data_IF_673350597750
#
_entry.id   IF_673350597750
#
_cell.length_a   1.000
_cell.length_b   1.000
_cell.length_c   1.000
_cell.angle_alpha   90.00
_cell.angle_beta   90.00
_cell.angle_gamma   90.00
#
_symmetry.space_group_name_H-M   'P 1'
#
loop_
_entity.id
_entity.type
_entity.pdbx_description
1 polymer ?
#
# COMPACT_ATOMS: atom_id res chain seq x y z
N UNK A 1 -0.23 -7.15 19.22
CA UNK A 1 -0.83 -6.29 18.19
C UNK A 1 0.11 -4.91 17.32
N UNK A 2 1.39 -4.82 18.28
CA UNK A 2 2.77 -3.61 18.05
C UNK A 2 3.06 -4.05 16.56
N UNK A 3 3.46 -5.69 16.61
CA UNK A 3 3.82 -5.84 14.95
C UNK A 3 3.13 -5.86 13.44
N UNK A 4 1.61 -5.94 14.22
CA UNK A 4 0.57 -5.38 13.05
C UNK A 4 0.78 -4.42 12.92
N UNK A 5 0.50 -3.47 13.61
CA UNK A 5 0.55 -2.00 13.38
C UNK A 5 1.46 -1.67 12.16
N UNK A 6 2.94 -2.21 12.93
CA UNK A 6 4.04 -1.47 12.32
C UNK A 6 4.01 -2.18 10.67
N UNK A 7 3.42 -3.34 10.36
CA UNK A 7 3.71 -4.07 9.01
C UNK A 7 2.52 -4.10 8.30
N UNK A 8 1.42 -2.93 9.39
CA UNK A 8 0.43 -2.42 8.33
C UNK A 8 0.86 -0.89 7.75
N UNK A 9 1.28 -0.09 8.68
CA UNK A 9 2.09 1.23 8.12
C UNK A 9 3.15 0.97 7.22
N UNK A 10 4.02 -0.04 7.46
CA UNK A 10 5.36 -0.20 6.55
C UNK A 10 4.34 -0.90 4.99
N UNK A 11 3.35 -2.34 4.97
CA UNK A 11 3.36 -2.73 3.85
C UNK A 11 1.94 -1.79 3.38
N UNK A 12 0.47 -1.68 3.57
CA UNK A 12 0.03 -0.71 3.50
C UNK A 12 -0.03 0.96 3.01
N UNK A 13 0.60 1.35 3.73
CA UNK A 13 0.83 2.92 4.41
C UNK A 13 1.95 3.58 3.29
N UNK A 14 3.30 2.37 3.37
CA UNK A 14 4.26 2.97 2.61
C UNK A 14 4.42 2.05 1.30
N UNK A 15 4.58 0.75 1.50
CA UNK A 15 4.44 0.20 0.24
C UNK A 15 3.50 0.39 -1.14
N UNK A 16 2.56 -0.17 -0.97
CA UNK A 16 1.63 0.06 -1.72
C UNK A 16 0.76 1.47 -2.09
N UNK A 17 0.76 2.44 -0.64
CA UNK A 17 0.29 3.73 -1.35
C UNK A 17 1.85 4.69 -2.01
N UNK A 18 2.67 4.31 -1.28
CA UNK A 18 3.97 5.00 -2.63
C UNK A 18 4.15 4.51 -3.83
N UNK A 19 3.89 3.02 -3.64
CA UNK A 19 3.96 2.62 -5.29
C UNK A 19 3.01 3.17 -5.97
N UNK A 20 2.08 3.34 -5.81
CA UNK A 20 1.24 3.74 -6.72
C UNK A 20 1.24 5.30 -6.93
N UNK A 21 1.32 6.35 -6.13
CA UNK A 21 1.70 7.59 -6.58
C UNK A 21 3.22 7.47 -6.60
N UNK A 22 3.82 6.92 -7.00
CA UNK A 22 4.93 6.99 -7.81
C UNK A 22 4.41 6.68 -8.88
N UNK A 23 4.27 5.87 -9.09
CA UNK A 23 3.29 5.08 -11.01
C UNK A 23 2.69 6.50 -11.28
N UNK A 24 1.66 6.91 -10.74
CA UNK A 24 0.99 8.16 -10.85
C UNK A 24 1.80 9.63 -11.61
N UNK A 25 3.00 9.77 -10.82
CA UNK A 25 3.93 10.80 -10.84
C UNK A 25 4.77 10.59 -12.17
N UNK A 26 5.16 9.54 -12.22
CA UNK A 26 5.49 8.91 -13.75
C UNK A 26 4.47 9.12 -14.98
N UNK A 27 3.11 9.44 -14.95
CA UNK A 27 2.25 9.51 -15.75
C UNK A 27 2.70 10.74 -16.07
N UNK A 28 2.41 11.18 -17.82
CA UNK A 28 2.98 11.82 -18.98
C UNK A 28 1.68 12.33 -19.21
N UNK A 29 1.07 13.56 -18.34
CA UNK A 29 -0.22 14.17 -19.19
C UNK A 29 0.44 15.32 -20.22
N UNK A 30 0.00 15.50 -21.17
CA UNK A 30 -0.12 16.97 -22.19
C UNK A 30 -0.54 18.22 -21.42
N UNK A 31 -1.29 17.60 -20.24
CA UNK A 31 -1.72 18.92 -19.29
C UNK A 31 -1.45 18.98 -17.65
N UNK A 32 -1.08 19.95 -17.39
CA UNK A 32 -0.72 20.46 -16.02
C UNK A 32 -1.68 19.44 -15.08
N UNK A 33 -1.71 18.57 -14.16
CA UNK A 33 -1.90 17.64 -12.90
C UNK A 33 -1.38 17.88 -11.46
N UNK A 34 -2.00 17.93 -10.85
CA UNK A 34 -1.99 17.90 -9.23
C UNK A 34 -2.74 16.67 -8.51
N UNK A 35 -2.69 16.92 -7.36
CA UNK A 35 -3.47 15.89 -6.15
C UNK A 35 -4.17 16.13 -4.93
N UNK A 36 -5.09 16.02 -4.99
CA UNK A 36 -6.10 16.37 -3.76
C UNK A 36 -5.12 16.04 -2.39
N UNK A 37 -5.43 16.76 -1.46
CA UNK A 37 -4.42 16.62 0.05
C UNK A 37 -5.00 15.47 0.95
N UNK A 38 -6.54 15.72 0.41
CA UNK A 38 -7.54 14.84 1.62
C UNK A 38 -7.44 13.63 0.97
N UNK A 39 -7.83 13.50 -0.54
CA UNK A 39 -7.78 12.44 -0.74
C UNK A 39 -6.85 10.91 -1.23
N UNK A 40 -5.62 11.80 -0.97
CA UNK A 40 -4.24 11.16 -0.83
C UNK A 40 -4.01 10.73 0.50
N UNK A 41 -4.42 11.40 1.61
CA UNK A 41 -4.51 10.96 2.78
C UNK A 41 -5.49 10.07 3.25
N UNK A 42 -7.08 10.17 2.75
CA UNK A 42 -7.76 9.11 2.67
C UNK A 42 -7.38 8.22 1.97
N UNK A 43 -6.83 7.76 0.97
CA UNK A 43 -6.40 6.91 0.32
C UNK A 43 -5.63 5.62 1.11
N UNK A 44 -4.23 6.86 1.50
CA UNK A 44 -3.52 6.01 2.98
C UNK A 44 -3.94 5.75 4.03
N UNK A 45 -4.73 6.06 4.60
CA UNK A 45 -5.63 5.70 5.49
C UNK A 45 -6.25 4.19 5.22
N UNK A 46 -7.17 4.19 4.33
CA UNK A 46 -7.80 3.22 3.24
C UNK A 46 -6.30 1.90 3.12
N UNK A 47 -5.46 1.78 2.58
CA UNK A 47 -4.30 0.92 2.60
C UNK A 47 -4.10 0.56 3.71
N UNK A 48 -3.44 1.34 4.81
CA UNK A 48 -3.26 0.74 6.52
C UNK A 48 -4.09 0.23 7.02
N UNK A 49 -5.75 0.79 6.87
CA UNK A 49 -6.50 -0.11 7.74
C UNK A 49 -7.25 -1.47 7.20
N UNK A 50 -7.22 -1.72 5.74
CA UNK A 50 -7.07 -2.73 5.16
C UNK A 50 -6.14 -3.68 5.16
N UNK A 51 -4.78 -3.83 5.08
CA UNK A 51 -3.73 -4.22 5.43
C UNK A 51 -3.90 -4.77 6.95
N UNK A 52 -4.11 -3.72 7.96
CA UNK A 52 -4.56 -4.32 9.01
C UNK A 52 -5.22 -5.19 9.70
N UNK A 53 -6.56 -4.87 9.30
CA UNK A 53 -7.21 -5.83 8.71
C UNK A 53 -7.08 -7.46 8.21
N UNK A 54 -6.79 -7.06 7.06
CA UNK A 54 -6.29 -8.65 6.35
C UNK A 54 -5.08 -9.36 7.40
N UNK A 55 -4.33 -8.57 8.08
CA UNK A 55 -3.26 -9.30 9.07
C UNK A 55 -4.02 -9.87 10.42
N UNK A 56 -4.52 -9.10 11.02
CA UNK A 56 -5.32 -9.35 12.60
C UNK A 56 -6.26 -10.65 12.04
N UNK A 57 -7.09 -11.22 11.01
CA UNK A 57 -7.60 -12.09 10.76
C UNK A 57 -7.00 -13.18 10.48
N UNK A 58 -5.51 -13.33 10.20
CA UNK A 58 -4.67 -14.54 10.32
C UNK A 58 -3.83 -14.99 11.61
N UNK A 59 -3.90 -13.71 12.26
CA UNK A 59 -2.88 -13.63 13.47
C UNK A 59 -4.00 -14.59 14.50
N UNK A 60 -5.10 -14.16 14.49
CA UNK A 60 -5.60 -15.44 15.27
C UNK A 60 -5.98 -16.83 15.33
N UNK A 61 -6.05 -17.40 14.10
CA UNK A 61 -5.69 -18.67 13.12
C UNK A 61 -5.00 -18.94 12.21
N UNK A 62 -3.68 -19.22 12.35
CA UNK A 62 -2.85 -19.06 10.86
C UNK A 62 -2.90 -20.01 9.79
N UNK A 63 -3.17 -21.21 10.17
CA UNK A 63 -3.91 -22.20 9.49
C UNK A 63 -5.26 -22.52 8.47
N UNK A 64 -5.94 -21.55 8.77
CA UNK A 64 -7.74 -21.72 8.23
C UNK A 64 -7.11 -21.20 7.06
N UNK A 65 -7.86 -22.29 6.14
CA UNK A 65 -8.24 -21.56 4.88
C UNK A 65 -9.04 -20.96 4.22
N UNK A 66 -9.94 -20.67 5.35
CA UNK A 66 -11.43 -19.91 4.99
C UNK A 66 -10.58 -18.01 5.37
N UNK A 67 -10.22 -17.92 6.53
CA UNK A 67 -9.71 -16.79 6.83
C UNK A 67 -8.24 -16.60 6.07
N UNK A 68 -7.32 -17.29 6.02
CA UNK A 68 -6.88 -16.75 4.58
C UNK A 68 -7.49 -16.28 3.26
N UNK A 69 -8.77 -16.88 2.61
CA UNK A 69 -9.56 -16.22 1.83
C UNK A 69 -10.07 -15.21 2.12
N UNK A 70 -10.32 -14.78 3.43
CA UNK A 70 -10.91 -13.38 3.67
C UNK A 70 -9.96 -12.30 4.05
N UNK A 71 -8.93 -12.58 4.46
CA UNK A 71 -7.72 -11.76 4.31
C UNK A 71 -7.15 -11.46 3.54
N UNK A 72 -7.13 -12.41 2.05
CA UNK A 72 -6.76 -12.25 0.82
C UNK A 72 -7.61 -10.97 0.12
N UNK A 73 -8.92 -11.42 0.46
CA UNK A 73 -10.33 -10.32 -0.08
C UNK A 73 -10.44 -9.20 0.55
N UNK A 74 -9.49 -9.08 1.37
CA UNK A 74 -9.70 -7.55 2.19
C UNK A 74 -8.67 -6.99 1.66
N UNK A 75 -7.54 -7.62 1.55
CA UNK A 75 -6.36 -7.04 1.39
C UNK A 75 -6.39 -6.67 -0.46
N UNK A 76 -6.82 -7.27 -0.86
CA UNK A 76 -6.71 -6.87 -2.07
C UNK A 76 -7.76 -6.00 -2.75
N UNK A 77 -9.34 -6.14 -2.10
CA UNK A 77 -10.38 -4.46 -1.92
C UNK A 77 -9.98 -3.23 -1.50
N UNK A 78 -8.72 -3.58 -0.06
CA UNK A 78 -8.16 -2.50 0.37
C UNK A 78 -6.99 -2.09 -0.78
N UNK A 79 -6.34 -2.59 -1.94
CA UNK A 79 -5.63 -2.23 -2.31
C UNK A 79 -5.79 -1.62 -3.72
N UNK A 80 -6.86 -2.36 -4.33
CA UNK A 80 -8.04 -1.26 -4.95
C UNK A 80 -9.34 -0.32 -4.90
N UNK A 81 -9.18 -0.24 -3.45
CA UNK A 81 -10.00 0.55 -2.75
C UNK A 81 -8.78 2.26 -2.81
N UNK A 82 -7.88 2.07 -2.37
CA UNK A 82 -6.80 2.65 -2.17
C UNK A 82 -6.28 3.10 -3.86
N UNK A 83 -5.91 2.52 -4.89
CA UNK A 83 -5.96 2.91 -6.08
C UNK A 83 -6.91 3.75 -6.78
N UNK A 84 -8.08 3.61 -6.81
CA UNK A 84 -8.85 4.17 -7.23
C UNK A 84 -9.47 5.15 -6.65
N UNK A 85 -9.79 5.62 -5.49
CA UNK A 85 -9.47 6.77 -4.54
C UNK A 85 -8.07 7.74 -4.77
N UNK A 86 -6.90 7.01 -4.78
CA UNK A 86 -6.11 7.97 -5.21
C UNK A 86 -5.96 8.38 -6.53
N UNK A 87 -6.96 7.85 -7.93
CA UNK A 87 -6.77 8.35 -9.45
C UNK A 87 -7.96 9.39 -8.88
N UNK A 88 -9.26 9.12 -8.53
CA UNK A 88 -10.37 9.90 -7.84
C UNK A 88 -9.59 11.38 -7.27
N UNK A 89 -8.86 11.23 -6.40
CA UNK A 89 -7.94 12.57 -6.13
C UNK A 89 -7.15 13.51 -6.91
N UNK A 90 -6.93 12.62 -8.29
CA UNK A 90 -5.80 13.19 -9.44
C UNK A 90 -6.76 14.63 -10.01
N UNK A 91 -6.26 15.66 -9.72
CA UNK A 91 -6.76 16.85 -10.48
C UNK A 91 -6.14 17.47 -11.69
N UNK A 92 -6.88 17.53 -12.76
CA UNK A 92 -6.45 17.61 -14.24
C UNK A 92 -7.84 18.63 -14.90
N UNK A 93 -7.47 19.03 -15.83
CA UNK A 93 -8.65 19.81 -17.13
C UNK A 93 -8.71 18.68 -17.80
N UNK A 94 -9.76 17.24 -17.42
CA UNK A 94 -10.34 16.33 -17.83
C UNK A 94 -11.39 15.89 -17.50
N UNK A 95 -11.53 14.24 -18.39
CA UNK A 95 -12.58 13.39 -16.94
C UNK A 95 -11.95 11.75 -17.32
N UNK A 96 -12.24 10.83 -16.27
CA UNK A 96 -11.89 9.68 -16.82
C UNK A 96 -12.71 8.92 -17.54
N UNK A 97 -12.88 8.33 -18.50
CA UNK A 97 -13.68 7.09 -18.81
C UNK A 97 -13.04 5.97 -18.67
N UNK A 98 -13.99 4.95 -18.05
CA UNK A 98 -13.48 3.88 -17.17
C UNK A 98 -14.12 2.35 -18.07
N UNK A 99 -13.40 1.55 -18.46
CA UNK A 99 -13.57 0.30 -18.78
C UNK A 99 -13.79 -0.54 -17.50
N UNK A 100 -15.34 -0.68 -17.23
CA UNK A 100 -15.78 -1.54 -16.17
C UNK A 100 -15.17 -3.17 -15.83
N UNK A 101 -14.98 -3.78 -17.71
CA UNK A 101 -14.42 -5.00 -17.43
C UNK A 101 -12.85 -5.14 -16.77
N UNK A 102 -12.37 -4.46 -17.51
CA UNK A 102 -11.02 -4.01 -16.74
C UNK A 102 -10.69 -3.50 -15.43
N UNK A 103 -11.34 -3.16 -14.90
CA UNK A 103 -11.52 -2.67 -13.93
C UNK A 103 -11.86 -3.75 -13.02
N UNK A 104 -12.57 -4.64 -13.44
CA UNK A 104 -12.66 -6.13 -12.62
C UNK A 104 -11.42 -6.73 -13.14
N UNK A 105 -11.10 -7.06 -13.82
CA UNK A 105 -9.94 -7.56 -14.15
C UNK A 105 -8.87 -7.57 -13.05
N UNK A 106 -8.64 -6.09 -12.67
CA UNK A 106 -7.37 -5.84 -11.76
C UNK A 106 -7.63 -6.57 -10.31
N UNK A 107 -9.12 -5.91 -10.15
CA UNK A 107 -9.52 -6.41 -8.66
C UNK A 107 -9.41 -7.85 -8.50
N UNK A 108 -9.66 -8.70 -9.21
CA UNK A 108 -9.16 -10.24 -9.22
C UNK A 108 -8.02 -10.49 -9.22
N UNK A 109 -6.83 -9.67 -9.92
CA UNK A 109 -5.54 -9.62 -9.97
C UNK A 109 -5.21 -9.31 -8.69
N UNK A 110 -5.62 -8.62 -8.27
CA UNK A 110 -4.87 -7.98 -6.66
C UNK A 110 -5.46 -9.09 -6.01
N UNK A 111 -6.60 -9.45 -5.67
CA UNK A 111 -7.29 -10.60 -4.84
C UNK A 111 -6.49 -11.95 -4.87
N UNK A 112 -6.27 -12.42 -5.96
CA UNK A 112 -5.43 -13.91 -6.33
C UNK A 112 -4.04 -13.35 -5.97
N UNK A 113 -3.10 -12.53 -5.85
CA UNK A 113 -1.55 -11.73 -5.84
C UNK A 113 -1.83 -11.86 -4.09
N UNK A 114 -2.75 -11.16 -3.73
CA UNK A 114 -2.54 -11.15 -2.20
C UNK A 114 -2.73 -12.63 -1.50
N UNK A 115 -3.84 -13.13 -1.96
CA UNK A 115 -4.18 -14.92 -1.34
C UNK A 115 -2.71 -15.42 -1.29
N UNK A 116 -2.35 -15.02 -3.08
CA UNK A 116 -0.48 -16.47 -3.27
C UNK A 116 0.38 -15.72 -1.91
N UNK A 117 0.18 -14.75 -2.09
CA UNK A 117 1.34 -13.71 -1.15
C UNK A 117 1.18 -13.98 0.31
N UNK A 118 0.05 -13.96 0.95
CA UNK A 118 0.13 -14.64 1.92
C UNK A 118 -0.28 -16.19 2.51
N UNK A 119 -0.21 -17.00 1.47
CA UNK A 119 -0.27 -17.88 1.51
C UNK A 119 0.66 -18.47 1.55
N UNK A 120 1.92 -18.01 0.84
CA UNK A 120 3.19 -17.88 1.08
C UNK A 120 4.18 -17.70 2.48
N UNK A 121 3.39 -16.92 2.87
CA UNK A 121 3.66 -16.21 4.58
C UNK A 121 2.98 -17.04 5.75
N UNK A 122 2.36 -17.37 5.54
CA UNK A 122 1.14 -17.72 6.53
C UNK A 122 1.11 -19.36 6.47
N UNK A 123 0.88 -20.12 4.96
CA UNK A 123 0.79 -21.81 5.37
C UNK A 123 2.19 -22.07 4.57
N UNK A 124 3.08 -21.47 3.71
CA UNK A 124 4.09 -22.49 3.01
C UNK A 124 5.47 -22.65 4.22
N UNK A 125 5.21 -21.24 4.53
CA UNK A 125 6.17 -20.96 5.66
C UNK A 125 8.09 -21.41 5.35
N UNK A 126 8.13 -21.65 4.16
CA UNK A 126 9.62 -22.25 3.88
C UNK A 126 10.11 -21.07 3.94
N UNK A 127 11.95 -21.02 3.67
CA UNK A 127 13.14 -20.15 3.64
C UNK A 127 12.51 -19.12 2.10
N UNK A 128 12.50 -20.35 1.04
CA UNK A 128 12.20 -19.95 -0.71
C UNK A 128 10.85 -19.00 -0.89
N UNK A 129 9.83 -19.85 -0.01
CA UNK A 129 8.48 -19.01 0.17
C UNK A 129 8.34 -17.23 0.72
N UNK A 130 9.23 -17.47 1.82
CA UNK A 130 9.38 -16.21 3.01
C UNK A 130 10.25 -15.27 1.84
N UNK A 131 10.90 -15.75 1.03
CA UNK A 131 11.78 -14.89 0.07
C UNK A 131 10.92 -14.19 -0.72
N UNK A 132 10.34 -15.05 -1.39
CA UNK A 132 9.22 -15.10 -2.51
C UNK A 132 8.22 -14.03 -2.94
N UNK A 133 7.56 -14.36 -1.25
CA UNK A 133 6.05 -13.74 -1.29
C UNK A 133 6.08 -11.86 -1.28
N UNK A 134 6.97 -10.85 -1.25
CA UNK A 134 7.07 -10.00 -1.17
C UNK A 134 7.69 -9.40 -2.58
N UNK A 135 8.30 -10.41 -3.37
CA UNK A 135 8.24 -9.92 -4.92
C UNK A 135 7.02 -10.15 -5.56
N UNK A 136 6.04 -11.89 -5.19
CA UNK A 136 4.64 -11.89 -5.36
C UNK A 136 3.71 -10.83 -5.26
N UNK A 137 3.97 -9.99 -3.84
CA UNK A 137 2.83 -9.16 -3.57
C UNK A 137 3.66 -7.92 -4.47
N UNK A 138 4.40 -7.45 -4.71
CA UNK A 138 4.79 -6.21 -5.25
C UNK A 138 4.75 -6.00 -6.63
N UNK A 139 4.96 -7.84 -7.61
CA UNK A 139 4.29 -7.99 -8.73
C UNK A 139 3.27 -7.71 -8.77
N UNK A 140 1.70 -8.31 -7.45
CA UNK A 140 0.74 -7.66 -7.97
C UNK A 140 0.21 -6.60 -7.65
N UNK A 141 0.37 -6.33 -6.48
CA UNK A 141 -0.10 -4.21 -6.77
C UNK A 141 0.54 -3.64 -7.91
N UNK A 142 1.61 -3.81 -8.45
CA UNK A 142 2.25 -2.93 -9.68
C UNK A 142 1.36 -3.74 -11.02
N UNK A 143 0.94 -4.84 -11.05
CA UNK A 143 -0.01 -5.67 -12.05
C UNK A 143 -1.07 -4.92 -11.91
N UNK A 144 -1.88 -4.65 -10.51
CA UNK A 144 -2.90 -4.15 -10.70
C UNK A 144 -2.80 -2.43 -10.35
N UNK A 145 -2.27 -2.09 -10.61
CA UNK A 145 -1.68 -0.50 -10.93
C UNK A 145 -2.06 -0.16 -12.17
N UNK A 146 -0.97 -1.44 -13.09
CA UNK A 146 -1.06 -0.84 -14.35
C UNK A 146 -2.17 -1.09 -15.32
N UNK A 147 -2.62 -2.69 -14.66
CA UNK A 147 -3.98 -2.82 -16.00
C UNK A 147 -5.00 -1.86 -15.13
N UNK A 148 -5.27 -1.27 -14.25
CA UNK A 148 -6.59 -0.37 -13.66
C UNK A 148 -6.13 1.01 -14.47
N UNK A 149 -4.59 1.49 -14.58
CA UNK A 149 -4.46 2.73 -15.30
C UNK A 149 -4.57 2.40 -16.64
N UNK A 150 -4.27 1.02 -17.28
CA UNK A 150 -5.33 0.64 -18.74
C UNK A 150 -6.86 1.17 -19.14
N UNK A 151 -7.43 0.57 -17.69
CA UNK A 151 -8.73 0.97 -17.57
C UNK A 151 -9.47 2.01 -17.97
N UNK A 152 -8.53 3.44 -17.50
CA UNK A 152 -8.91 4.57 -17.26
C UNK A 152 -8.10 5.37 -18.26
N UNK A 153 -8.85 5.68 -19.58
CA UNK A 153 -8.89 6.73 -20.46
C UNK A 153 -9.21 8.32 -20.06
N UNK A 154 -8.01 8.69 -20.55
CA UNK A 154 -7.65 10.42 -19.79
C UNK A 154 -8.32 11.45 -20.64
N UNK A 155 -9.36 11.87 -20.94
CA UNK A 155 -9.94 12.55 -22.29
C UNK A 155 -9.50 14.22 -21.36
N UNK A 156 -8.49 14.71 -22.25
CA UNK A 156 -8.32 16.21 -21.89
C UNK A 156 -9.20 17.22 -22.40
N UNK A 157 -9.88 18.35 -21.87
CA UNK A 157 -11.04 19.07 -22.35
C UNK A 157 -10.32 20.33 -22.97
N UNK A 158 -8.84 20.81 -22.53
CA UNK A 158 -8.67 22.20 -22.68
C UNK A 158 -6.94 22.19 -23.60
N UNK A 159 -6.54 23.41 -24.37
CA UNK A 159 -5.18 23.42 -24.96
C UNK A 159 -4.31 24.11 -24.11
N UNK A 160 -3.10 23.79 -23.65
CA UNK A 160 -2.76 24.42 -22.94
C UNK A 160 -2.23 26.27 -22.23
N UNK A 161 -2.96 26.24 -21.34
CA UNK A 161 -3.12 28.37 -21.23
C UNK A 161 -2.81 27.79 -19.65
N UNK A 162 -1.90 27.83 -19.51
CA UNK A 162 -1.14 28.49 -17.98
C UNK A 162 -1.07 27.73 -16.64
N UNK A 163 -0.54 28.08 -15.50
CA UNK A 163 -0.20 27.40 -14.16
C UNK A 163 -1.25 26.56 -13.52
N UNK A 164 -1.32 25.31 -12.89
CA UNK A 164 -2.17 24.82 -12.76
C UNK A 164 -2.93 26.11 -11.51
N UNK A 165 -4.11 25.99 -11.28
CA UNK A 165 -5.02 26.34 -9.91
C UNK A 165 -4.31 26.26 -8.80
N UNK A 166 -3.89 26.88 -8.03
CA UNK A 166 -2.83 27.13 -6.81
C UNK A 166 -4.14 27.32 -5.75
N UNK A 167 -5.00 26.39 -5.72
CA UNK A 167 -6.14 26.20 -4.35
C UNK A 167 -5.69 25.66 -3.48
N UNK A 168 -5.96 26.05 -2.32
CA UNK A 168 -6.15 25.20 -0.96
C UNK A 168 -6.02 23.55 -1.34
N UNK A 169 -5.12 22.97 -0.63
CA UNK A 169 -4.99 21.45 -0.88
C UNK A 169 -5.31 20.88 -1.87
N UNK A 170 -4.46 21.09 -2.97
CA UNK A 170 -3.19 20.60 -3.89
C UNK A 170 -2.14 20.52 -3.71
N UNK A 171 -1.54 19.54 -4.43
CA UNK A 171 -0.33 18.96 -3.75
C UNK A 171 0.56 18.66 -5.18
N UNK A 172 1.31 19.47 -5.40
CA UNK A 172 1.60 19.25 -6.33
C UNK A 172 3.18 17.52 -6.89
N UNK A 173 2.88 17.46 -8.01
CA UNK A 173 4.14 15.78 -8.41
C UNK A 173 5.22 16.17 -7.42
N UNK A 174 6.17 17.15 -7.32
CA UNK A 174 7.37 17.56 -7.15
C UNK A 174 7.04 17.22 -5.28
N UNK A 175 5.72 18.32 -4.74
CA UNK A 175 5.67 17.98 -3.11
C UNK A 175 5.44 16.57 -2.78
N UNK A 176 4.38 15.84 -3.70
CA UNK A 176 4.31 14.56 -3.34
C UNK A 176 5.25 13.81 -3.19
N UNK A 177 6.32 13.77 -4.76
CA UNK A 177 7.66 12.83 -4.61
C UNK A 177 8.18 12.94 -3.35
N UNK A 178 8.45 14.69 -2.72
CA UNK A 178 9.29 14.58 -1.72
C UNK A 178 8.69 14.18 -0.48
N UNK A 179 7.39 13.88 0.14
CA UNK A 179 6.55 13.35 0.24
C UNK A 179 6.76 12.00 0.86
N UNK A 180 6.59 11.04 -0.45
CA UNK A 180 6.68 9.67 -0.24
C UNK A 180 8.23 9.04 -0.35
N UNK A 181 9.34 9.93 -0.40
CA UNK A 181 10.45 9.94 -0.56
C UNK A 181 10.50 9.91 1.63
N UNK A 182 10.53 11.10 1.65
CA UNK A 182 10.46 11.42 3.32
C UNK A 182 9.44 9.94 4.08
N UNK A 183 8.52 9.47 3.68
CA UNK A 183 7.65 8.45 4.37
C UNK A 183 8.58 6.80 4.17
N UNK A 184 8.90 6.69 3.29
CA UNK A 184 9.96 5.63 2.76
C UNK A 184 11.48 5.71 3.96
N UNK A 185 12.29 6.88 3.97
CA UNK A 185 12.74 7.03 4.66
C UNK A 185 12.98 6.94 6.25
N UNK A 186 11.57 7.76 6.96
CA UNK A 186 11.16 6.96 7.68
C UNK A 186 10.68 5.68 8.56
N UNK A 187 10.12 5.48 7.67
CA UNK A 187 9.70 3.62 7.57
C UNK A 187 10.85 2.81 8.10
N UNK A 188 12.14 3.11 7.00
CA UNK A 188 13.22 2.22 7.45
C UNK A 188 13.89 2.82 8.57
N UNK A 189 13.84 3.87 8.99
CA UNK A 189 14.62 3.84 10.13
C UNK A 189 13.75 3.55 11.45
N UNK A 190 12.55 3.52 11.47
CA UNK A 190 12.02 2.64 12.20
C UNK A 190 12.21 1.18 12.33
N UNK A 191 12.03 0.91 11.36
CA UNK A 191 12.21 -1.18 11.01
C UNK A 191 13.52 -1.18 11.58
N UNK A 192 14.63 -0.77 11.21
CA UNK A 192 15.96 -0.39 11.90
C UNK A 192 16.28 -0.12 12.85
N UNK A 193 15.12 0.75 13.72
CA UNK A 193 15.18 1.43 15.64
C UNK A 193 14.82 -0.33 16.13
N UNK A 194 14.00 -1.23 15.22
CA UNK A 194 12.96 -2.12 16.08
C UNK A 194 13.81 -2.89 15.94
N UNK A 195 14.59 -3.63 15.18
CA UNK A 195 15.39 -4.14 14.87
C UNK A 195 16.23 -4.40 15.86
N UNK A 196 16.97 -2.86 16.06
CA UNK A 196 18.25 -2.46 16.39
C UNK A 196 17.80 -3.08 18.04
N UNK A 197 16.78 -2.23 18.31
CA UNK A 197 16.92 -2.68 20.19
C UNK A 197 16.41 -3.94 20.46
N UNK A 198 15.83 -4.95 19.21
CA UNK A 198 15.63 -6.55 19.57
C UNK A 198 16.19 -7.04 19.78
N UNK A 199 17.71 -6.56 18.97
CA UNK A 199 19.04 -7.05 18.81
C UNK A 199 19.74 -6.50 19.88
N UNK A 200 19.35 -6.12 20.51
CA UNK A 200 20.35 -5.19 21.82
C UNK A 200 20.30 -6.49 23.17
N UNK A 201 21.70 -6.85 23.24
CA UNK A 201 21.87 -7.51 24.89
C UNK A 201 20.65 -7.57 26.08
N UNK A 202 20.86 -6.07 26.11
CA UNK A 202 20.34 -5.90 28.13
C UNK A 202 18.58 -6.23 27.74
N UNK A 203 17.98 -6.72 27.23
CA UNK A 203 16.63 -7.30 27.34
C UNK A 203 16.06 -9.06 27.66
N UNK A 204 17.58 -9.78 27.51
CA UNK A 204 17.73 -11.22 27.61
C UNK A 204 18.18 -11.04 29.06
N UNK A 205 18.44 -9.90 29.88
CA UNK A 205 19.10 -10.66 31.14
C UNK A 205 17.81 -10.05 32.30
N UNK A 206 16.70 -9.35 31.44
CA UNK A 206 15.61 -9.50 33.02
C UNK A 206 14.74 -10.04 33.00
N UNK A 207 14.87 -11.54 32.00
CA UNK A 207 13.72 -12.51 32.09
C UNK A 207 13.50 -13.72 32.49
N UNK A 208 15.35 -13.97 33.08
CA UNK A 208 16.23 -14.49 33.48
C UNK A 208 16.17 -15.00 35.08
N UNK A 209 15.91 -13.60 35.60
CA UNK A 209 16.08 -13.72 37.56
C UNK A 209 14.91 -14.65 37.55
N UNK A 210 15.07 -15.21 38.74
CA UNK A 210 14.14 -16.28 39.74
C UNK A 210 13.49 -14.84 40.33
N UNK A 211 12.00 -15.55 40.77
CA UNK A 211 11.66 -14.58 41.74
C UNK A 211 12.31 -14.56 42.83
N UNK A 212 12.78 -13.44 43.71
CA UNK A 212 12.86 -13.09 45.28
C UNK A 212 12.33 -14.02 45.92
N UNK A 213 13.12 -14.70 46.38
CA UNK A 213 12.25 -15.74 47.68
C UNK A 213 12.88 -14.88 48.74
N UNK A 214 11.60 -14.11 49.25
CA UNK A 214 11.59 -13.33 50.46
C UNK A 214 10.54 -13.93 51.28
#
# INVERSE_FOLDING_TARGET
YRGIALASVAMGGVGIWSMHFVGMVALKLPVPHGYSLWETVVSLGVAVVATAASFSTLVARPNDRMRLLLAAVLLGLGVCAMHYLGMYGMRFDGYFIWSVPVVLASLVLSVVGAAIALWLVFSAQSDKALRAAPVVMAAAVSGMHYIAMSAAGFVCTVVPRGNMPSSDGIVGSNDLTVLITASLLVIMAVLALDQWLWSSPQMIEDDDLPPHQG
#
